data_IF_681166853355
#
_entry.id   IF_681166853355
#
_cell.length_a   1.000
_cell.length_b   1.000
_cell.length_c   1.000
_cell.angle_alpha   90.00
_cell.angle_beta   90.00
_cell.angle_gamma   90.00
#
_symmetry.space_group_name_H-M   'P 1'
#
loop_
_entity.id
_entity.type
_entity.pdbx_description
1 polymer ?
#
# COMPACT_ATOMS: atom_id res chain seq x y z
N UNK A 1 24.11 -55.44 52.46
CA UNK A 1 22.66 -54.28 52.78
C UNK A 1 23.28 -53.14 52.42
N UNK A 2 22.19 -51.84 51.99
CA UNK A 2 22.05 -50.73 51.49
C UNK A 2 22.85 -50.29 50.29
N UNK A 3 22.29 -49.60 49.61
CA UNK A 3 22.69 -49.36 48.09
C UNK A 3 22.93 -47.85 48.21
N UNK A 4 23.61 -47.06 47.63
CA UNK A 4 23.91 -45.93 47.58
C UNK A 4 23.50 -45.46 45.77
N UNK A 5 22.49 -44.96 45.27
CA UNK A 5 22.31 -45.17 44.22
C UNK A 5 22.93 -42.83 44.15
N UNK A 6 23.45 -42.83 42.66
CA UNK A 6 24.08 -42.08 42.48
C UNK A 6 23.51 -41.59 40.77
N UNK A 7 22.22 -41.31 40.68
CA UNK A 7 22.16 -40.72 38.96
C UNK A 7 23.31 -39.28 38.58
N UNK A 8 23.61 -39.64 37.88
CA UNK A 8 24.13 -38.46 37.11
C UNK A 8 23.41 -38.77 35.81
N UNK A 9 23.06 -37.69 35.20
CA UNK A 9 22.22 -37.11 33.96
C UNK A 9 22.85 -36.58 33.34
N UNK A 10 23.67 -36.51 32.28
CA UNK A 10 24.54 -36.35 31.44
C UNK A 10 23.77 -35.69 30.47
N UNK A 11 23.37 -34.78 29.97
CA UNK A 11 22.74 -33.68 29.25
C UNK A 11 23.71 -32.84 28.62
N UNK A 12 24.17 -32.86 27.91
CA UNK A 12 25.26 -31.82 27.19
C UNK A 12 24.81 -31.97 25.50
N UNK A 13 24.91 -30.36 24.70
CA UNK A 13 24.16 -30.06 24.05
C UNK A 13 24.75 -30.42 22.62
N UNK A 14 23.94 -31.13 21.56
CA UNK A 14 24.03 -30.80 20.11
C UNK A 14 24.72 -29.49 19.80
N UNK A 15 26.22 -29.42 19.36
CA UNK A 15 26.31 -28.18 18.60
C UNK A 15 25.81 -28.32 17.26
N UNK A 16 24.20 -27.33 17.35
CA UNK A 16 24.22 -27.43 15.87
C UNK A 16 24.94 -25.97 15.00
N UNK A 17 26.04 -26.84 14.35
CA UNK A 17 26.53 -25.36 13.66
C UNK A 17 25.43 -25.10 12.23
N UNK A 18 25.12 -23.91 12.85
CA UNK A 18 23.92 -22.84 11.94
C UNK A 18 24.90 -23.23 11.22
N UNK A 19 25.11 -23.46 9.86
CA UNK A 19 26.09 -23.05 8.61
C UNK A 19 25.52 -21.16 8.73
N UNK A 20 26.21 -20.52 8.50
CA UNK A 20 25.32 -18.81 7.90
C UNK A 20 25.89 -18.79 6.84
N UNK A 21 25.27 -19.64 5.91
CA UNK A 21 24.88 -19.21 4.72
C UNK A 21 24.82 -17.88 4.23
N UNK A 22 25.53 -16.77 4.41
CA UNK A 22 25.56 -15.47 3.80
C UNK A 22 25.96 -15.63 2.82
N UNK A 23 24.44 -16.06 2.02
CA UNK A 23 24.67 -15.61 0.94
C UNK A 23 24.90 -13.82 0.33
N UNK A 24 25.96 -13.20 -0.25
CA UNK A 24 26.22 -12.42 -0.44
C UNK A 24 25.51 -11.94 -1.28
N UNK A 25 24.46 -12.39 -2.14
CA UNK A 25 24.18 -11.92 -3.36
C UNK A 25 22.18 -11.40 -3.44
N UNK A 26 21.76 -11.16 -2.61
CA UNK A 26 20.77 -10.55 -3.14
C UNK A 26 21.41 -8.72 -3.45
N UNK A 27 21.45 -9.20 -4.97
CA UNK A 27 21.96 -8.09 -5.84
C UNK A 27 20.84 -6.53 -5.80
N UNK A 28 20.51 -6.04 -5.66
CA UNK A 28 19.85 -4.52 -6.47
C UNK A 28 20.83 -3.60 -6.67
N UNK A 29 21.72 -3.70 -7.65
CA UNK A 29 22.37 -2.16 -8.83
C UNK A 29 21.06 -2.69 -9.39
N UNK A 30 20.27 -1.88 -9.25
CA UNK A 30 19.41 -1.33 -10.24
C UNK A 30 18.94 0.17 -9.99
N UNK A 31 19.24 1.26 -10.14
CA UNK A 31 18.76 2.38 -9.98
C UNK A 31 17.11 2.27 -10.52
N UNK A 32 16.51 2.32 -9.19
CA UNK A 32 15.28 2.00 -9.32
C UNK A 32 14.21 3.00 -9.87
N UNK A 33 14.23 3.41 -11.16
CA UNK A 33 13.17 4.86 -11.74
C UNK A 33 11.55 4.56 -11.41
N UNK A 34 11.37 3.87 -10.15
CA UNK A 34 10.39 4.46 -9.56
C UNK A 34 9.61 5.42 -9.36
N UNK A 35 8.48 5.72 -8.90
CA UNK A 35 8.38 7.05 -9.06
C UNK A 35 8.06 7.43 -7.46
N UNK A 36 8.60 6.46 -6.67
CA UNK A 36 8.34 6.39 -4.95
C UNK A 36 9.36 5.34 -4.66
N UNK A 37 9.81 5.33 -3.39
CA UNK A 37 10.73 4.50 -2.59
C UNK A 37 9.83 4.09 -1.44
N UNK A 38 9.68 2.80 -1.07
CA UNK A 38 8.99 2.30 -0.06
C UNK A 38 10.05 1.32 0.96
N UNK A 39 10.54 1.72 2.31
CA UNK A 39 11.65 1.02 3.15
C UNK A 39 11.18 0.74 4.33
N UNK A 40 11.43 0.07 5.41
CA UNK A 40 11.60 0.32 6.61
C UNK A 40 11.44 1.32 7.63
N UNK A 41 10.47 1.97 7.79
CA UNK A 41 10.40 3.12 8.91
C UNK A 41 10.56 2.55 10.13
N UNK A 42 9.94 4.15 10.76
CA UNK A 42 9.72 4.06 12.23
C UNK A 42 9.15 2.97 13.18
N UNK A 43 9.39 2.02 14.09
CA UNK A 43 8.58 0.95 14.87
C UNK A 43 7.33 1.43 14.71
N UNK A 44 6.36 0.93 14.53
CA UNK A 44 4.73 1.47 14.82
C UNK A 44 4.36 2.74 14.32
N UNK A 45 4.65 3.34 13.22
CA UNK A 45 4.48 4.44 12.10
C UNK A 45 4.12 3.88 11.08
N UNK A 46 3.43 4.27 10.41
CA UNK A 46 3.47 4.75 9.19
C UNK A 46 3.63 6.38 8.55
N UNK A 47 4.45 6.26 7.37
CA UNK A 47 4.85 7.83 6.98
C UNK A 47 5.16 7.61 5.86
N UNK A 48 4.06 8.49 5.26
CA UNK A 48 4.48 9.04 3.88
C UNK A 48 4.79 10.25 3.55
N UNK A 49 6.05 10.52 2.75
CA UNK A 49 6.60 11.76 1.79
C UNK A 49 5.97 12.07 0.77
N UNK A 50 4.78 13.21 0.84
CA UNK A 50 4.00 13.22 -0.77
C UNK A 50 4.01 14.27 -1.28
N UNK A 51 4.14 14.44 -2.71
CA UNK A 51 3.75 16.20 -3.15
C UNK A 51 3.48 17.25 -2.35
N UNK A 52 4.14 18.18 -1.66
CA UNK A 52 3.69 19.41 -1.24
C UNK A 52 3.16 18.65 0.23
N UNK A 53 3.84 18.15 1.08
CA UNK A 53 4.40 17.79 2.14
C UNK A 53 4.42 16.45 2.66
N UNK A 54 4.11 15.95 4.18
CA UNK A 54 4.48 15.14 4.90
C UNK A 54 3.26 14.55 5.80
N UNK A 55 3.13 13.34 6.12
CA UNK A 55 2.25 12.57 7.14
C UNK A 55 2.42 11.53 7.65
N UNK A 56 2.61 11.57 8.81
CA UNK A 56 2.97 10.57 10.00
C UNK A 56 1.55 9.98 11.22
N UNK A 57 1.38 8.53 11.28
CA UNK A 57 0.31 8.28 11.84
C UNK A 57 0.91 6.61 12.19
N UNK A 58 0.58 6.86 13.35
CA UNK A 58 0.52 5.21 14.61
C UNK A 58 -0.05 4.88 14.07
N UNK A 59 0.13 3.59 13.52
CA UNK A 59 -0.44 2.17 12.98
C UNK A 59 -1.63 1.96 14.46
N UNK A 60 -1.54 1.74 15.59
CA UNK A 60 -2.29 1.62 16.27
C UNK A 60 -3.50 2.54 16.24
N UNK A 61 -3.67 3.68 15.74
CA UNK A 61 -4.51 4.62 15.77
C UNK A 61 -5.15 5.04 14.34
N UNK A 62 -4.78 3.75 13.49
CA UNK A 62 -5.47 3.60 12.35
C UNK A 62 -6.55 2.72 12.33
N UNK A 63 -7.91 3.35 12.37
CA UNK A 63 -8.91 2.67 11.98
C UNK A 63 -9.38 1.70 11.25
N UNK A 64 -8.73 2.41 9.40
CA UNK A 64 -9.80 1.90 8.76
C UNK A 64 -8.70 2.30 7.50
N UNK A 65 -8.20 1.33 6.21
CA UNK A 65 -7.42 2.00 4.93
C UNK A 65 -8.38 1.72 3.95
N UNK A 66 -8.94 2.44 3.25
CA UNK A 66 -10.01 2.27 1.99
C UNK A 66 -9.44 2.57 0.55
N UNK A 67 -9.68 2.14 -0.46
CA UNK A 67 -9.44 2.59 -1.78
C UNK A 67 -10.61 2.64 -2.72
N UNK A 68 -11.29 4.09 -3.19
CA UNK A 68 -12.63 3.77 -4.26
C UNK A 68 -12.54 4.88 -5.08
N UNK A 69 -13.18 4.87 -5.99
CA UNK A 69 -13.12 5.15 -7.46
C UNK A 69 -14.60 5.77 -7.26
N UNK A 70 -14.57 7.27 -8.12
CA UNK A 70 -15.31 8.11 -8.04
C UNK A 70 -15.78 8.67 -9.32
N UNK A 71 -16.85 9.20 -10.06
CA UNK A 71 -16.75 9.98 -11.10
C UNK A 71 -17.05 11.77 -10.16
N UNK A 72 -16.87 12.72 -10.57
CA UNK A 72 -16.57 14.10 -9.93
C UNK A 72 -16.81 15.29 -11.64
N UNK A 73 -17.98 15.77 -10.88
CA UNK A 73 -18.64 16.55 -12.12
C UNK A 73 -18.55 16.00 -13.91
N UNK A 74 -19.08 14.75 -13.70
CA UNK A 74 -18.97 13.78 -15.20
C UNK A 74 -18.25 13.80 -15.85
N UNK A 75 -16.96 14.23 -15.75
CA UNK A 75 -15.50 13.98 -16.49
C UNK A 75 -14.58 13.88 -16.09
N UNK A 76 -14.34 13.44 -14.52
CA UNK A 76 -13.08 13.53 -13.98
C UNK A 76 -13.26 12.23 -12.82
N UNK A 77 -12.52 11.54 -13.28
CA UNK A 77 -12.86 10.34 -12.18
C UNK A 77 -11.63 10.35 -11.10
N UNK A 78 -11.72 10.36 -10.14
CA UNK A 78 -10.70 10.13 -8.82
C UNK A 78 -10.92 8.78 -8.22
N UNK A 79 -9.45 8.50 -7.98
CA UNK A 79 -9.10 7.19 -7.25
C UNK A 79 -9.07 7.57 -6.31
N UNK A 80 -9.22 7.25 -5.27
CA UNK A 80 -8.57 8.20 -3.48
C UNK A 80 -8.36 6.71 -2.90
N UNK A 81 -7.27 6.83 -2.27
CA UNK A 81 -6.76 6.14 -0.88
C UNK A 81 -7.30 6.99 0.29
N UNK A 82 -7.92 6.50 1.41
CA UNK A 82 -8.28 7.00 2.55
C UNK A 82 -7.54 6.47 3.72
N UNK A 83 -7.20 6.98 4.94
CA UNK A 83 -6.47 6.35 6.11
C UNK A 83 -7.60 7.28 7.43
N UNK A 84 -8.30 6.41 7.92
CA UNK A 84 -8.98 7.03 9.03
C UNK A 84 -8.17 6.90 9.90
N UNK A 85 -8.72 7.90 11.27
CA UNK A 85 -7.69 7.33 12.83
C UNK A 85 -8.79 7.97 13.89
N UNK A 86 -8.24 7.22 14.91
CA UNK A 86 -9.04 7.37 16.35
C UNK A 86 -9.10 9.04 16.34
N UNK A 87 -9.54 10.12 15.98
CA UNK A 87 -9.58 11.24 16.10
C UNK A 87 -9.90 12.23 15.57
N UNK A 88 -10.93 12.06 14.45
CA UNK A 88 -11.37 12.81 13.44
C UNK A 88 -11.04 13.10 12.28
N UNK A 89 -9.30 13.08 12.17
CA UNK A 89 -8.54 13.34 11.35
C UNK A 89 -8.75 12.15 10.38
N UNK A 90 -8.51 12.28 9.01
CA UNK A 90 -8.35 11.39 8.12
C UNK A 90 -7.65 11.47 6.89
N UNK A 91 -6.82 10.90 6.24
CA UNK A 91 -5.41 11.57 5.63
C UNK A 91 -6.29 10.73 4.11
N UNK A 92 -6.43 11.67 2.87
CA UNK A 92 -6.95 11.22 1.99
C UNK A 92 -5.87 11.69 0.60
N UNK A 93 -5.55 10.66 -0.23
CA UNK A 93 -4.25 10.53 -1.02
C UNK A 93 -4.97 10.55 -2.39
N UNK A 94 -5.19 11.34 -3.61
CA UNK A 94 -5.86 10.85 -4.95
C UNK A 94 -5.23 10.95 -6.08
N UNK A 95 -5.82 10.73 -6.85
CA UNK A 95 -5.02 10.45 -8.25
C UNK A 95 -6.52 11.15 -9.27
N UNK A 96 -6.27 11.75 -10.24
CA UNK A 96 -7.39 12.39 -11.22
C UNK A 96 -6.96 11.63 -12.55
N UNK A 97 -8.37 11.37 -13.09
CA UNK A 97 -8.23 10.58 -14.45
C UNK A 97 -9.63 10.95 -15.08
N UNK A 98 -8.75 11.37 -16.51
CA UNK A 98 -9.90 12.02 -17.28
C UNK A 98 -10.55 10.89 -17.83
N UNK A 99 -12.55 10.97 -17.35
CA UNK A 99 -13.08 10.24 -17.87
C UNK A 99 -13.16 9.67 -18.86
N UNK A 100 -12.89 10.29 -20.09
CA UNK A 100 -12.65 9.63 -21.58
C UNK A 100 -11.02 8.95 -21.62
N UNK A 101 -10.78 8.80 -21.19
CA UNK A 101 -9.12 7.53 -20.26
C UNK A 101 -9.36 6.90 -20.07
N UNK A 102 -10.24 6.57 -19.06
CA UNK A 102 -10.21 5.43 -17.95
C UNK A 102 -10.69 4.00 -18.65
N UNK A 103 -11.13 4.06 -19.73
CA UNK A 103 -11.18 2.58 -20.49
C UNK A 103 -9.68 2.03 -20.82
N UNK A 104 -9.24 3.02 -21.08
CA UNK A 104 -7.64 2.60 -21.87
C UNK A 104 -6.60 2.44 -20.81
N UNK A 105 -6.70 2.85 -19.47
CA UNK A 105 -5.83 3.16 -18.47
C UNK A 105 -6.54 2.04 -17.44
N UNK A 106 -6.91 1.58 -17.46
CA UNK A 106 -7.83 0.24 -16.76
C UNK A 106 -7.63 -1.16 -17.48
N UNK A 107 -7.09 -1.07 -18.78
CA UNK A 107 -6.96 -2.33 -19.67
C UNK A 107 -5.39 -2.08 -19.75
N UNK A 108 -4.70 -1.49 -19.33
CA UNK A 108 -3.06 -1.76 -18.88
C UNK A 108 -2.66 -2.72 -17.69
N UNK A 109 -3.83 -2.09 -16.66
CA UNK A 109 -3.70 -2.93 -15.35
C UNK A 109 -3.31 -3.92 -15.32
N UNK A 110 -3.95 -5.19 -16.48
CA UNK A 110 -4.00 -6.32 -16.59
C UNK A 110 -3.04 -7.27 -17.30
N UNK A 111 -1.89 -6.53 -17.99
CA UNK A 111 -0.75 -7.27 -18.29
C UNK A 111 0.51 -7.05 -17.31
N UNK A 112 0.17 -8.12 -16.46
CA UNK A 112 1.61 -8.30 -15.91
C UNK A 112 1.61 -9.73 -15.71
N UNK A 113 0.16 -10.56 -15.58
CA UNK A 113 0.79 -12.09 -14.97
C UNK A 113 -0.51 -12.61 -16.12
N UNK A 114 -1.28 -12.70 -16.53
CA UNK A 114 -2.21 -13.40 -16.79
C UNK A 114 -2.54 -13.32 -18.99
N UNK A 115 -1.42 -13.86 -19.45
CA UNK A 115 -1.41 -14.05 -20.97
C UNK A 115 -2.44 -14.96 -21.30
N UNK A 116 -3.27 -14.80 -22.06
CA UNK A 116 -4.28 -15.49 -23.31
C UNK A 116 -5.67 -15.63 -22.65
N UNK A 117 -6.52 -15.30 -21.39
CA UNK A 117 -7.83 -16.37 -21.30
C UNK A 117 -8.45 -14.55 -21.22
N UNK A 118 -8.24 -13.26 -21.26
CA UNK A 118 -8.41 -12.48 -21.03
C UNK A 118 -8.99 -11.51 -22.17
N UNK A 119 -8.57 -11.93 -23.04
CA UNK A 119 -8.74 -11.44 -24.78
C UNK A 119 -10.08 -11.58 -24.79
N UNK A 120 -11.00 -12.60 -24.64
CA UNK A 120 -12.40 -12.79 -25.15
C UNK A 120 -13.31 -12.00 -24.03
N UNK A 121 -12.76 -11.08 -22.91
CA UNK A 121 -13.99 -10.39 -22.02
C UNK A 121 -13.61 -9.09 -21.93
N UNK A 122 -12.84 -8.50 -23.00
CA UNK A 122 -12.37 -7.01 -23.29
C UNK A 122 -13.57 -6.57 -23.65
N UNK A 123 -14.31 -6.70 -24.50
CA UNK A 123 -15.36 -5.80 -25.29
C UNK A 123 -16.53 -5.35 -24.04
N UNK A 124 -16.50 -5.62 -22.94
CA UNK A 124 -17.73 -5.39 -22.16
C UNK A 124 -17.74 -4.50 -21.16
N UNK A 125 -16.67 -4.10 -20.49
CA UNK A 125 -16.43 -3.43 -19.11
C UNK A 125 -15.86 -1.85 -19.33
N UNK A 126 -16.14 -1.03 -20.13
CA UNK A 126 -16.09 0.08 -20.51
C UNK A 126 -17.39 1.01 -20.15
N UNK A 127 -18.74 0.75 -20.42
CA UNK A 127 -19.94 1.27 -19.91
C UNK A 127 -19.67 1.03 -18.42
N UNK A 128 -20.34 -0.16 -18.39
CA UNK A 128 -20.55 -0.71 -16.71
C UNK A 128 -20.49 -0.37 -15.64
N UNK A 129 -18.80 -0.19 -15.77
CA UNK A 129 -17.89 0.24 -14.08
C UNK A 129 -18.21 1.55 -14.48
N UNK A 130 -18.13 2.34 -15.33
CA UNK A 130 -18.32 3.87 -14.89
C UNK A 130 -20.04 4.32 -14.50
N UNK A 131 -20.91 3.46 -14.91
CA UNK A 131 -22.43 3.83 -14.59
C UNK A 131 -22.50 3.18 -12.91
N UNK A 132 -21.67 2.23 -12.47
CA UNK A 132 -21.64 1.94 -11.33
C UNK A 132 -20.33 2.55 -10.20
N UNK A 133 -20.11 3.70 -11.11
CA UNK A 133 -19.73 4.39 -9.76
C UNK A 133 -20.12 5.43 -9.13
N UNK A 134 -20.08 5.90 -7.68
CA UNK A 134 -20.40 6.97 -7.17
C UNK A 134 -20.23 8.41 -7.71
N UNK A 135 -21.37 8.97 -8.01
CA UNK A 135 -21.23 10.58 -8.66
C UNK A 135 -20.81 11.38 -7.51
N UNK A 136 -19.83 11.83 -7.53
CA UNK A 136 -20.17 13.79 -6.34
C UNK A 136 -19.83 14.78 -7.08
N UNK A 137 -21.06 15.48 -6.67
CA UNK A 137 -20.92 17.24 -6.94
C UNK A 137 -20.40 17.88 -5.43
N UNK A 138 -19.82 18.44 -5.34
CA UNK A 138 -19.24 19.22 -4.71
C UNK A 138 -19.60 20.43 -4.31
N UNK A 139 -20.14 21.07 -3.44
CA UNK A 139 -20.31 22.84 -2.83
C UNK A 139 -18.83 22.81 -2.20
N UNK A 140 -18.30 23.82 -2.79
CA UNK A 140 -16.87 24.65 -2.08
C UNK A 140 -17.20 24.18 -0.87
N UNK A 141 -16.42 23.43 -0.01
CA UNK A 141 -16.68 22.62 1.11
C UNK A 141 -15.34 23.07 2.08
N UNK A 142 -15.88 23.25 3.42
CA UNK A 142 -14.57 23.60 4.30
C UNK A 142 -14.14 21.86 4.61
N UNK A 143 -12.87 21.93 4.72
CA UNK A 143 -12.13 20.91 4.39
C UNK A 143 -11.50 20.47 6.34
N UNK A 144 -12.61 20.55 7.15
CA UNK A 144 -12.27 20.46 8.21
C UNK A 144 -11.49 18.93 8.92
N UNK A 145 -10.66 18.96 9.36
CA UNK A 145 -9.32 17.75 9.63
C UNK A 145 -9.49 16.39 8.71
N UNK A 146 -9.76 17.07 7.06
CA UNK A 146 -9.02 16.19 6.15
C UNK A 146 -8.05 16.28 5.71
N UNK A 147 -6.46 16.15 5.59
CA UNK A 147 -5.81 16.21 5.32
C UNK A 147 -5.38 15.47 3.75
N UNK A 148 -5.08 16.21 2.95
CA UNK A 148 -5.08 16.00 0.91
C UNK A 148 -3.85 16.47 0.47
N UNK A 149 -3.49 15.09 -0.32
CA UNK A 149 -2.51 15.25 -1.16
C UNK A 149 -3.22 14.60 -2.43
N UNK A 150 -2.26 15.16 -3.75
CA UNK A 150 -2.50 14.33 -4.72
C UNK A 150 -1.41 13.57 -5.25
N UNK A 151 -1.13 12.89 -6.26
CA UNK A 151 -0.21 11.81 -7.07
C UNK A 151 -0.47 11.80 -8.14
N UNK A 152 0.64 11.94 -8.89
CA UNK A 152 0.40 11.80 -10.46
C UNK A 152 -0.21 10.44 -11.04
N UNK A 153 0.55 9.64 -10.42
CA UNK A 153 0.11 8.49 -11.41
C UNK A 153 -0.77 7.20 -10.29
N UNK A 154 -1.53 6.62 -10.79
CA UNK A 154 -2.17 5.55 -10.32
C UNK A 154 -1.04 4.53 -9.93
N UNK A 155 -0.20 3.81 -10.20
CA UNK A 155 0.57 3.31 -9.54
C UNK A 155 1.17 3.34 -8.34
N UNK A 156 1.99 4.50 -8.26
CA UNK A 156 2.36 5.12 -6.95
C UNK A 156 1.38 5.05 -5.90
N UNK A 157 0.17 5.95 -6.39
CA UNK A 157 -1.37 5.69 -5.02
C UNK A 157 -1.41 4.08 -4.88
N UNK A 158 -1.48 2.84 -6.00
CA UNK A 158 -1.87 1.41 -5.32
C UNK A 158 -0.47 1.24 -4.34
N UNK A 159 0.55 1.68 -4.99
CA UNK A 159 2.05 1.21 -3.95
C UNK A 159 1.86 2.24 -2.38
N UNK A 160 1.32 3.57 -2.41
CA UNK A 160 1.02 3.58 -1.34
C UNK A 160 -0.09 3.27 -0.40
N UNK A 161 -0.72 2.62 -1.05
CA UNK A 161 -2.18 1.84 -0.38
C UNK A 161 -1.78 0.57 -0.14
N UNK A 162 -0.35 -0.02 -0.78
CA UNK A 162 0.34 -1.39 0.00
C UNK A 162 1.14 -1.21 0.41
N UNK A 163 1.54 -0.25 0.72
CA UNK A 163 2.25 0.14 2.29
C UNK A 163 1.94 0.50 3.28
N UNK A 164 1.09 1.70 3.07
CA UNK A 164 0.00 1.47 4.46
C UNK A 164 -0.72 0.43 4.99
N UNK A 165 -1.25 -0.67 4.15
CA UNK A 165 -1.86 -1.59 4.51
C UNK A 165 -1.25 -2.53 5.35
N UNK A 166 0.05 -2.88 4.36
CA UNK A 166 1.39 -3.76 5.00
C UNK A 166 1.57 -3.78 6.11
N UNK A 167 2.33 -2.21 6.23
CA UNK A 167 2.34 -1.66 7.98
C UNK A 167 1.77 -1.69 8.50
N UNK A 168 -0.14 -1.20 8.85
CA UNK A 168 -1.20 -1.58 9.63
C UNK A 168 -1.37 -2.82 10.10
N UNK A 169 -1.22 -4.00 8.74
CA UNK A 169 -1.55 -5.32 9.29
C UNK A 169 -0.36 -6.00 9.81
N UNK A 170 0.80 -5.84 9.27
CA UNK A 170 2.10 -6.89 9.63
C UNK A 170 2.84 -6.28 11.18
N UNK A 171 2.02 -5.00 11.61
CA UNK A 171 2.71 -3.88 12.97
C UNK A 171 4.39 -3.53 12.64
N UNK A 172 4.50 -3.94 11.04
CA UNK A 172 6.03 -3.30 11.20
C UNK A 172 5.83 -1.64 10.46
N UNK A 173 6.51 -0.93 11.27
CA UNK A 173 6.82 0.73 10.47
C UNK A 173 7.35 0.75 9.13
N UNK A 174 6.44 1.64 8.18
CA UNK A 174 7.54 2.06 7.08
C UNK A 174 7.39 3.01 6.40
N UNK A 175 8.33 3.61 5.41
CA UNK A 175 8.42 4.83 5.01
C UNK A 175 8.29 4.97 3.68
N UNK A 176 7.07 5.94 3.33
CA UNK A 176 6.66 5.51 1.57
C UNK A 176 7.00 7.25 1.22
N UNK A 177 7.84 7.28 0.40
CA UNK A 177 8.26 8.22 -0.18
C UNK A 177 8.26 8.34 -1.49
N UNK A 178 7.42 10.13 -2.45
CA UNK A 178 7.66 9.76 -3.91
C UNK A 178 8.21 10.93 -3.93
N UNK A 179 9.03 10.24 -5.49
CA UNK A 179 9.93 10.79 -5.97
C UNK A 179 8.99 11.75 -7.23
N UNK A 180 9.48 13.13 -6.63
CA UNK A 180 9.11 14.40 -7.56
C UNK A 180 9.89 14.41 -9.39
#
# INVERSE_FOLDING_TARGET
>A
MKPLFILSLLFLPVLALAQDTTNPNSTSTGQDDKPFKDSLGEKGFWQGSLPGGSYAVALSRITSISKHEYLLDGNLIVTEVTIDTIGSTTLRVYQLTPAAQYGTLATGRKIVERGKDLLDRAGQRTGSDIANMVQKQYPTTTHAKTIEFRVKDLGTLDALLGSAKGAWISGKGRKFVVNE
#
